data_IF_930819697149
#
_entry.id   IF_930819697149
#
_cell.length_a   1.000
_cell.length_b   1.000
_cell.length_c   1.000
_cell.angle_alpha   90.00
_cell.angle_beta   90.00
_cell.angle_gamma   90.00
#
_symmetry.space_group_name_H-M   'P 1'
#
loop_
_entity.id
_entity.type
_entity.pdbx_description
1 polymer ?
#
# COMPACT_ATOMS: atom_id res chain seq x y z
N UNK A 1 -11.19 -30.03 -47.15
CA UNK A 1 -11.07 -29.94 -45.31
C UNK A 1 -9.96 -29.92 -44.84
N UNK A 2 -9.17 -28.61 -44.35
CA UNK A 2 -8.65 -28.59 -43.43
C UNK A 2 -8.30 -27.01 -42.63
N UNK A 3 -9.42 -26.98 -41.95
CA UNK A 3 -9.28 -26.04 -41.17
C UNK A 3 -8.09 -25.50 -40.08
N UNK A 4 -7.29 -25.09 -40.75
CA UNK A 4 -6.08 -24.43 -40.23
C UNK A 4 -6.36 -23.17 -38.80
N UNK A 5 -6.83 -23.51 -37.62
CA UNK A 5 -7.27 -23.03 -36.47
C UNK A 5 -5.81 -22.27 -36.00
N UNK A 6 -6.03 -21.53 -36.22
CA UNK A 6 -5.44 -20.01 -35.42
C UNK A 6 -5.76 -20.21 -34.02
N UNK A 7 -4.94 -20.94 -33.19
CA UNK A 7 -5.35 -20.69 -31.85
C UNK A 7 -4.79 -19.90 -31.34
N UNK A 8 -5.31 -18.49 -31.15
CA UNK A 8 -4.62 -17.35 -30.30
C UNK A 8 -3.72 -17.30 -29.26
N UNK A 9 -2.51 -17.38 -28.96
CA UNK A 9 -1.71 -17.11 -27.96
C UNK A 9 -2.10 -16.04 -27.96
N UNK A 10 -2.74 -15.75 -26.86
CA UNK A 10 -2.84 -14.68 -25.81
C UNK A 10 -1.44 -13.29 -25.79
N UNK A 11 -2.05 -12.49 -26.48
CA UNK A 11 -0.51 -11.72 -25.95
C UNK A 11 0.35 -11.96 -24.51
N UNK A 12 1.66 -12.37 -24.76
CA UNK A 12 2.77 -12.41 -23.69
C UNK A 12 2.45 -11.21 -22.76
N UNK A 13 1.35 -11.20 -21.39
CA UNK A 13 1.02 -9.62 -20.83
C UNK A 13 2.76 -9.13 -20.12
N UNK A 14 2.59 -8.23 -20.85
CA UNK A 14 3.89 -7.41 -20.52
C UNK A 14 4.56 -7.15 -19.34
N UNK A 15 5.65 -7.66 -18.88
CA UNK A 15 6.12 -7.50 -17.41
C UNK A 15 6.04 -6.46 -16.35
N UNK A 16 6.47 -5.37 -17.61
CA UNK A 16 6.18 -3.94 -16.83
C UNK A 16 5.55 -3.10 -17.47
N UNK A 17 4.12 -3.06 -17.33
CA UNK A 17 3.30 -1.92 -18.29
C UNK A 17 3.89 -0.91 -18.44
N UNK A 18 3.56 -0.24 -18.76
CA UNK A 18 3.60 1.51 -19.38
C UNK A 18 2.29 2.15 -18.06
N UNK A 19 3.10 3.00 -17.50
CA UNK A 19 2.25 4.00 -16.22
C UNK A 19 2.51 5.30 -16.23
N UNK A 20 1.76 6.39 -17.64
CA UNK A 20 2.56 7.55 -17.85
C UNK A 20 1.28 8.32 -16.58
N UNK A 21 1.98 9.24 -16.00
CA UNK A 21 1.40 9.91 -14.78
C UNK A 21 0.02 10.52 -15.22
N UNK A 22 0.36 11.19 -16.47
CA UNK A 22 -1.24 11.96 -16.36
C UNK A 22 -2.23 11.58 -16.54
N UNK A 23 -2.00 9.98 -17.20
CA UNK A 23 -3.63 9.45 -17.39
C UNK A 23 -3.90 8.26 -15.64
N UNK A 24 -3.21 8.09 -15.23
CA UNK A 24 -3.14 7.67 -13.97
C UNK A 24 -3.65 8.44 -12.65
N UNK A 25 -2.71 9.76 -12.73
CA UNK A 25 -3.16 10.42 -11.64
C UNK A 25 -4.54 10.29 -10.62
N UNK A 26 -5.49 10.39 -11.36
CA UNK A 26 -6.66 10.83 -10.29
C UNK A 26 -7.04 9.21 -9.78
N UNK A 27 -6.65 8.44 -10.01
CA UNK A 27 -6.74 7.07 -9.72
C UNK A 27 -6.04 6.50 -8.63
N UNK A 28 -4.46 7.18 -8.80
CA UNK A 28 -2.91 7.17 -8.30
C UNK A 28 -3.78 7.75 -6.27
N UNK A 29 -4.31 9.27 -6.33
CA UNK A 29 -4.54 10.16 -5.15
C UNK A 29 -6.05 9.69 -4.59
N UNK A 30 -6.98 8.99 -5.24
CA UNK A 30 -7.92 8.71 -4.92
C UNK A 30 -7.75 6.87 -4.21
N UNK A 31 -6.85 6.16 -5.05
CA UNK A 31 -6.64 4.73 -4.17
C UNK A 31 -5.82 5.30 -2.89
N UNK A 32 -4.30 6.01 -3.01
CA UNK A 32 -3.99 6.17 -2.46
C UNK A 32 -4.30 6.72 -1.03
N UNK A 33 -5.63 7.46 -0.89
CA UNK A 33 -6.44 7.90 0.38
C UNK A 33 -7.19 6.45 0.42
N UNK A 34 -7.63 5.44 -0.13
CA UNK A 34 -8.52 4.32 0.13
C UNK A 34 -7.40 3.98 1.05
N UNK A 35 -5.83 3.61 0.54
CA UNK A 35 -5.00 3.18 1.51
C UNK A 35 -4.85 3.30 2.43
N UNK A 36 -4.92 4.78 2.99
CA UNK A 36 -4.87 5.56 4.39
C UNK A 36 -5.89 5.08 5.11
N UNK A 37 -6.65 4.67 4.14
CA UNK A 37 -8.24 4.43 5.60
C UNK A 37 -7.95 3.18 5.44
N UNK A 38 -7.39 2.01 5.34
CA UNK A 38 -7.63 0.57 5.20
C UNK A 38 -6.12 0.46 6.31
N UNK A 39 -5.22 1.22 5.98
CA UNK A 39 -3.78 1.35 6.72
C UNK A 39 -3.97 1.56 8.02
N UNK A 40 -4.36 2.87 8.27
CA UNK A 40 -4.94 3.62 9.72
C UNK A 40 -6.35 2.68 10.28
N UNK A 41 -7.01 1.74 9.69
CA UNK A 41 -7.44 0.40 10.54
C UNK A 41 -6.47 -0.44 10.63
N UNK A 42 -5.34 -0.95 10.47
CA UNK A 42 -4.10 -1.95 10.79
C UNK A 42 -3.08 -0.96 11.85
N UNK A 43 -3.24 -0.22 11.68
CA UNK A 43 -2.26 0.97 12.82
C UNK A 43 -2.97 1.00 13.69
N UNK A 44 -4.26 1.39 14.00
CA UNK A 44 -4.81 1.31 15.38
C UNK A 44 -4.64 -0.03 15.98
N UNK A 45 -5.32 -1.07 15.43
CA UNK A 45 -5.36 -2.73 15.61
C UNK A 45 -4.01 -3.49 15.96
N UNK A 46 -3.07 -3.15 15.36
CA UNK A 46 -1.37 -4.15 15.33
C UNK A 46 -1.31 -3.44 16.52
N UNK A 47 -0.15 -4.81 16.92
CA UNK A 47 0.79 -3.75 17.83
C UNK A 47 2.07 -3.31 17.53
N UNK A 48 2.25 -2.23 17.93
CA UNK A 48 3.36 -1.52 17.76
C UNK A 48 4.55 -2.56 17.48
N UNK A 49 4.99 -2.31 15.90
CA UNK A 49 6.28 -2.79 15.34
C UNK A 49 7.53 -1.47 15.08
N UNK A 50 8.57 -1.20 15.95
CA UNK A 50 9.63 -0.36 15.49
C UNK A 50 9.67 0.24 13.99
N UNK A 51 9.90 1.29 13.94
CA UNK A 51 10.43 1.84 12.38
C UNK A 51 9.01 1.86 11.85
N UNK A 52 7.85 1.59 12.62
CA UNK A 52 6.75 1.73 11.81
C UNK A 52 5.79 0.81 11.24
N UNK A 53 6.60 -0.56 11.54
CA UNK A 53 6.31 -1.64 10.66
C UNK A 53 5.06 -2.31 11.01
N UNK A 54 4.74 -1.69 11.49
CA UNK A 54 3.03 -3.20 11.93
C UNK A 54 2.10 -1.94 11.29
N UNK A 55 2.31 -0.90 10.46
CA UNK A 55 1.07 0.08 9.86
C UNK A 55 1.05 -0.56 8.00
N UNK A 56 2.08 -1.29 7.31
CA UNK A 56 2.27 -1.60 6.04
C UNK A 56 1.23 -2.14 5.71
N UNK A 57 1.39 -2.25 4.23
CA UNK A 57 0.75 -3.42 3.36
C UNK A 57 1.72 -4.28 2.51
N UNK A 58 1.28 -5.49 2.27
CA UNK A 58 1.97 -6.24 1.57
C UNK A 58 1.52 -6.60 0.44
N UNK A 59 2.65 -6.60 -1.34
CA UNK A 59 2.17 -7.37 -2.31
C UNK A 59 1.78 -8.69 -2.38
N UNK A 60 0.62 -8.83 -2.87
CA UNK A 60 -0.11 -10.60 -2.91
C UNK A 60 0.28 -10.61 -4.42
N UNK A 61 -0.50 -11.75 -4.51
CA UNK A 61 -0.68 -12.33 -6.39
C UNK A 61 -1.89 -11.62 -6.77
N UNK A 62 -2.59 -10.77 -6.23
CA UNK A 62 -3.90 -10.52 -6.77
C UNK A 62 -3.66 -8.89 -6.20
N UNK A 63 -3.27 -8.33 -5.40
CA UNK A 63 -3.03 -6.74 -4.89
C UNK A 63 -2.11 -6.70 -3.56
N UNK A 64 -3.03 -5.53 -3.06
CA UNK A 64 -2.55 -5.66 -1.31
C UNK A 64 -3.08 -6.54 -0.24
N UNK A 65 -2.32 -6.67 0.95
CA UNK A 65 -2.84 -6.90 2.09
C UNK A 65 -2.43 -6.45 3.09
N UNK A 66 -3.21 -6.31 4.14
CA UNK A 66 -3.31 -5.64 5.75
C UNK A 66 -2.35 -6.97 6.29
N UNK A 67 -2.34 -8.21 5.57
CA UNK A 67 -2.09 -9.34 6.55
C UNK A 67 -2.74 -9.53 7.77
N UNK A 68 -2.61 -10.45 8.95
CA UNK A 68 -3.34 -10.80 9.92
C UNK A 68 -3.45 -9.35 10.64
N UNK A 69 -4.48 -8.73 11.19
CA UNK A 69 -4.34 -8.19 11.64
C UNK A 69 -5.14 -8.99 13.17
N UNK A 70 -4.32 -9.05 14.52
CA UNK A 70 -4.91 -9.42 15.54
C UNK A 70 -6.20 -8.75 16.29
N UNK A 71 -7.56 -8.88 16.45
CA UNK A 71 -8.32 -8.62 16.91
C UNK A 71 -9.49 -9.91 18.20
N UNK A 72 -9.39 -9.20 19.14
CA UNK A 72 -10.39 -9.64 20.18
C UNK A 72 -9.39 -11.40 20.43
N UNK A 73 -10.12 -12.42 19.82
CA UNK A 73 -10.17 -13.57 19.91
C UNK A 73 -9.71 -14.13 18.63
N UNK A 74 -9.17 -13.52 17.47
CA UNK A 74 -8.88 -13.81 16.53
C UNK A 74 -8.17 -12.89 15.53
N UNK A 75 -8.33 -13.08 14.13
CA UNK A 75 -7.38 -11.90 13.45
C UNK A 75 -8.28 -11.62 11.96
N UNK A 76 -8.35 -10.48 11.55
CA UNK A 76 -8.88 -10.48 10.20
C UNK A 76 -7.87 -9.74 9.48
N UNK A 77 -7.73 -9.40 8.18
CA UNK A 77 -7.05 -9.27 6.78
C UNK A 77 -7.70 -8.21 6.04
N UNK A 78 -7.78 -7.76 5.39
CA UNK A 78 -8.21 -6.23 4.46
C UNK A 78 -7.60 -6.70 2.87
N UNK A 79 -8.09 -7.12 2.22
CA UNK A 79 -7.27 -7.39 0.86
C UNK A 79 -8.16 -6.83 -0.28
N UNK A 80 -6.66 -5.34 -0.76
CA UNK A 80 -7.08 -5.34 -1.97
C UNK A 80 -6.76 -5.95 -3.41
N UNK A 81 -7.70 -6.48 -4.12
CA UNK A 81 -8.07 -7.16 -5.46
C UNK A 81 -7.88 -5.96 -6.39
N UNK A 82 -6.52 -6.27 -7.01
CA UNK A 82 -7.03 -5.25 -8.17
C UNK A 82 -7.24 -6.16 -9.74
N UNK A 83 -7.07 -7.55 -9.93
CA UNK A 83 -7.83 -8.53 -10.50
C UNK A 83 -9.38 -8.54 -10.66
N UNK A 84 -10.40 -8.77 -9.73
CA UNK A 84 -11.96 -8.71 -9.71
C UNK A 84 -11.99 -7.40 -9.41
N UNK A 85 -11.27 -6.53 -8.65
CA UNK A 85 -11.29 -4.77 -8.37
C UNK A 85 -12.56 -5.01 -7.20
N UNK A 86 -12.00 -5.56 -5.73
CA UNK A 86 -12.68 -5.80 -5.00
C UNK A 86 -11.76 -5.58 -3.40
N UNK A 87 -12.54 -5.29 -2.60
CA UNK A 87 -11.80 -4.77 -0.97
C UNK A 87 -12.44 -6.10 0.07
N UNK A 88 -12.00 -7.01 -0.30
CA UNK A 88 -12.21 -7.98 1.35
C UNK A 88 -12.14 -7.75 2.15
N UNK A 89 -12.92 -7.64 3.48
CA UNK A 89 -12.61 -8.44 4.72
C UNK A 89 -13.05 -9.32 5.08
N UNK A 90 -11.55 -10.38 5.27
CA UNK A 90 -11.86 -11.81 6.12
C UNK A 90 -11.78 -11.79 7.43
N UNK A 91 -12.18 -12.60 8.23
CA UNK A 91 -12.31 -13.03 9.36
C UNK A 91 -11.83 -14.77 9.26
N UNK A 92 -11.06 -14.66 10.82
CA UNK A 92 -10.45 -16.46 10.94
C UNK A 92 -11.73 -16.89 11.36
N UNK A 93 -12.76 -16.48 11.34
CA UNK A 93 -13.52 -17.32 11.87
C UNK A 93 -14.82 -17.97 10.50
N UNK A 94 -13.87 -17.19 9.14
CA UNK A 94 -14.62 -17.90 8.34
C UNK A 94 -15.91 -17.06 7.58
N UNK A 95 -15.89 -15.69 8.53
CA UNK A 95 -17.27 -15.04 7.70
C UNK A 95 -16.48 -13.73 7.27
N UNK A 96 -17.10 -12.69 6.21
CA UNK A 96 -16.47 -12.35 5.25
C UNK A 96 -17.05 -10.93 4.82
N UNK A 97 -16.99 -9.63 4.45
CA UNK A 97 -17.24 -8.55 3.67
C UNK A 97 -16.52 -8.33 2.53
N UNK A 98 -17.30 -7.68 1.47
CA UNK A 98 -16.78 -7.53 0.13
C UNK A 98 -17.09 -6.00 -0.80
N UNK A 99 -16.25 -5.10 -0.68
CA UNK A 99 -16.85 -3.97 -1.00
C UNK A 99 -16.13 -3.81 -2.88
N UNK A 100 -16.73 -3.22 -3.47
CA UNK A 100 -16.82 -2.80 -5.06
C UNK A 100 -15.42 -1.46 -5.21
N UNK A 101 -14.36 -1.57 -5.77
CA UNK A 101 -12.87 -0.89 -5.93
C UNK A 101 -13.67 -0.49 -7.17
N UNK A 102 -14.60 0.65 -7.03
CA UNK A 102 -15.17 1.78 -8.28
C UNK A 102 -15.35 3.00 -8.13
N UNK A 103 -15.56 3.64 -8.56
CA UNK A 103 -15.56 5.40 -9.07
C UNK A 103 -16.52 5.50 -7.96
N UNK A 104 -16.23 6.23 -6.87
CA UNK A 104 -16.79 7.08 -6.05
C UNK A 104 -15.96 7.50 -5.29
N UNK A 105 -16.58 8.74 -4.28
CA UNK A 105 -15.58 9.59 -3.26
C UNK A 105 -14.96 8.82 -2.45
N UNK A 106 -13.90 9.23 -1.47
CA UNK A 106 -12.92 8.70 -0.57
C UNK A 106 -14.15 8.86 0.40
N UNK A 107 -14.93 9.94 0.58
CA UNK A 107 -16.14 9.74 2.02
C UNK A 107 -17.32 8.54 1.98
N UNK A 108 -17.53 8.33 0.36
CA UNK A 108 -18.38 7.00 0.42
C UNK A 108 -17.84 5.89 0.50
N UNK A 109 -16.61 5.93 0.32
CA UNK A 109 -15.45 4.37 0.32
C UNK A 109 -15.66 4.48 1.65
N UNK A 110 -15.27 5.59 2.88
CA UNK A 110 -15.02 5.62 3.93
C UNK A 110 -16.12 4.84 4.79
N UNK A 111 -17.42 5.59 4.99
CA UNK A 111 -18.42 5.08 5.04
C UNK A 111 -18.88 3.48 4.80
N UNK A 112 -18.36 3.39 4.06
CA UNK A 112 -19.34 1.78 3.46
C UNK A 112 -18.29 1.00 3.64
N UNK A 113 -16.74 0.79 3.76
CA UNK A 113 -15.53 0.09 4.83
C UNK A 113 -15.94 -0.01 6.43
N UNK A 114 -16.28 1.79 6.96
CA UNK A 114 -16.10 1.42 8.71
C UNK A 114 -17.40 0.65 8.56
N UNK A 115 -18.74 0.51 7.80
CA UNK A 115 -20.60 0.08 7.85
C UNK A 115 -19.69 -1.09 7.66
N UNK A 116 -18.63 -1.73 6.64
CA UNK A 116 -18.26 -3.22 6.64
C UNK A 116 -17.81 -3.99 8.31
N UNK A 117 -16.87 -3.01 8.79
CA UNK A 117 -15.82 -3.78 9.31
C UNK A 117 -17.36 -3.72 10.64
N UNK A 118 -17.76 -2.94 11.22
CA UNK A 118 -19.12 -2.74 12.27
C UNK A 118 -19.98 -3.73 12.13
N UNK A 119 -20.58 -3.96 10.77
CA UNK A 119 -20.99 -5.85 10.35
C UNK A 119 -20.45 -7.20 10.67
N UNK A 120 -18.94 -6.23 10.57
CA UNK A 120 -18.89 -7.84 11.19
C UNK A 120 -17.97 -8.09 12.56
N UNK A 121 -18.23 -6.86 13.74
CA UNK A 121 -18.12 -6.83 14.88
C UNK A 121 -16.78 -6.09 14.92
N UNK A 122 -16.06 -5.47 14.05
CA UNK A 122 -15.08 -4.84 14.16
C UNK A 122 -14.99 -3.52 14.62
N UNK A 123 -14.46 -3.13 15.48
CA UNK A 123 -14.98 -1.88 16.42
C UNK A 123 -14.00 -0.76 16.23
N UNK A 124 -13.69 0.02 15.60
CA UNK A 124 -12.41 0.75 15.62
C UNK A 124 -12.24 2.09 14.95
N UNK A 125 -11.77 2.94 15.86
CA UNK A 125 -12.02 4.64 15.78
C UNK A 125 -10.75 4.82 15.01
N UNK A 126 -10.50 5.47 13.67
CA UNK A 126 -8.97 6.13 13.14
C UNK A 126 -9.36 7.25 12.68
N UNK A 127 -8.22 8.36 12.86
CA UNK A 127 -7.61 9.98 12.99
C UNK A 127 -8.22 9.76 10.91
N UNK A 128 -9.00 10.82 10.94
CA UNK A 128 -9.55 10.99 9.92
C UNK A 128 -8.99 11.64 8.69
N UNK A 129 -7.86 12.35 9.58
CA UNK A 129 -6.70 13.10 8.74
C UNK A 129 -5.58 12.44 7.81
N UNK A 130 -5.57 12.14 6.62
CA UNK A 130 -4.32 11.72 6.03
C UNK A 130 -2.91 11.78 6.22
N UNK A 131 -1.92 11.14 6.23
CA UNK A 131 -0.88 10.96 6.82
C UNK A 131 0.16 11.16 6.00
N UNK A 132 1.42 12.18 5.60
CA UNK A 132 1.89 12.01 5.04
C UNK A 132 1.70 12.73 3.47
N UNK A 133 0.15 13.21 3.43
CA UNK A 133 -0.33 13.90 2.19
C UNK A 133 0.03 15.76 2.18
N UNK A 134 0.28 16.10 1.13
CA UNK A 134 -0.04 17.50 0.84
C UNK A 134 -1.48 17.99 0.83
N UNK A 135 -1.68 18.81 2.04
CA UNK A 135 -3.25 19.66 2.23
C UNK A 135 -4.23 18.51 1.83
N UNK A 136 -4.14 17.71 3.39
CA UNK A 136 -5.06 16.67 3.34
C UNK A 136 -6.67 17.19 3.86
N UNK A 137 -7.89 16.13 2.94
CA UNK A 137 -8.89 16.33 3.51
C UNK A 137 -8.98 15.42 4.36
N UNK A 138 -9.72 15.59 4.99
CA UNK A 138 -10.36 14.45 6.10
C UNK A 138 -11.22 13.51 5.14
N UNK A 139 -10.48 12.13 5.29
CA UNK A 139 -11.34 11.06 4.78
C UNK A 139 -12.90 10.92 5.15
N UNK A 140 -13.59 11.36 5.81
CA UNK A 140 -14.88 11.50 6.19
C UNK A 140 -15.63 12.69 5.71
N UNK A 141 -14.50 13.39 5.03
CA UNK A 141 -15.32 15.05 4.04
C UNK A 141 -15.22 14.59 2.59
N UNK A 142 -13.96 14.13 1.99
CA UNK A 142 -13.44 14.16 1.00
C UNK A 142 -14.32 13.52 -0.10
N UNK A 143 -15.06 14.65 -0.86
CA UNK A 143 -15.44 14.51 -2.43
C UNK A 143 -14.61 14.76 -3.66
N UNK A 144 -13.57 15.47 -3.17
CA UNK A 144 -12.84 15.64 -3.91
C UNK A 144 -12.04 14.28 -5.34
N UNK A 145 -11.60 13.26 -4.12
CA UNK A 145 -11.09 12.26 -4.97
C UNK A 145 -11.95 11.08 -4.95
N UNK A 146 -12.59 11.05 -6.30
CA UNK A 146 -13.25 9.94 -6.84
C UNK A 146 -13.54 9.47 -8.16
N UNK A 147 -12.10 8.93 -8.29
CA UNK A 147 -11.81 8.33 -9.58
C UNK A 147 -11.22 6.75 -9.72
N UNK A 148 -11.78 6.08 -10.03
CA UNK A 148 -10.66 4.76 -10.15
C UNK A 148 -11.29 3.71 -11.74
N UNK A 149 -9.72 3.95 -12.74
CA UNK A 149 -9.79 3.19 -13.37
C UNK A 149 -9.02 1.77 -13.28
N UNK A 150 -9.94 0.76 -13.65
CA UNK A 150 -9.28 -0.71 -13.09
C UNK A 150 -8.51 -1.14 -13.74
N UNK A 151 -7.76 -0.89 -15.35
CA UNK A 151 -6.55 -1.14 -15.81
C UNK A 151 -5.64 -0.45 -15.67
N UNK A 152 -5.66 0.97 -15.01
CA UNK A 152 -4.21 1.42 -14.31
C UNK A 152 -4.34 1.32 -13.16
N UNK A 153 -5.33 1.05 -11.88
CA UNK A 153 -5.28 0.17 -10.84
C UNK A 153 -4.51 -1.28 -11.26
N UNK A 154 -5.12 -1.80 -12.13
CA UNK A 154 -3.79 -3.18 -12.48
C UNK A 154 -2.70 -3.09 -13.01
N UNK A 155 -2.26 -2.41 -13.81
CA UNK A 155 -1.15 -1.92 -14.31
C UNK A 155 -0.24 -1.31 -13.04
N UNK A 156 -0.48 -0.52 -12.57
CA UNK A 156 0.09 -0.16 -10.80
C UNK A 156 0.59 -1.79 -10.18
N UNK A 157 -0.19 -2.33 -9.77
CA UNK A 157 0.18 -3.72 -9.02
C UNK A 157 0.75 -4.63 -10.14
N UNK A 158 0.46 -4.74 -11.48
CA UNK A 158 1.77 -5.57 -11.76
C UNK A 158 2.95 -5.12 -11.62
N UNK A 159 2.92 -3.86 -11.96
CA UNK A 159 4.43 -3.29 -11.52
C UNK A 159 5.09 -3.87 -10.17
N UNK A 160 4.23 -3.34 -8.76
CA UNK A 160 4.74 -3.62 -7.84
C UNK A 160 4.75 -5.26 -7.19
N UNK A 161 4.37 -6.20 -8.30
CA UNK A 161 4.30 -7.17 -8.14
C UNK A 161 6.09 -7.78 -8.56
N UNK A 162 6.54 -6.90 -9.87
CA UNK A 162 7.88 -7.36 -10.46
C UNK A 162 8.59 -6.09 -9.09
N UNK A 163 8.43 -5.46 -8.76
CA UNK A 163 9.17 -4.41 -7.54
C UNK A 163 9.44 -5.41 -6.37
N UNK A 164 8.81 -5.82 -5.62
CA UNK A 164 8.25 -6.85 -4.66
C UNK A 164 9.02 -8.24 -4.97
N UNK A 165 9.26 -8.52 -6.08
CA UNK A 165 9.76 -9.69 -6.41
C UNK A 165 11.99 -9.46 -6.45
N UNK A 166 11.80 -8.22 -7.03
CA UNK A 166 13.61 -8.00 -7.22
C UNK A 166 14.01 -7.28 -5.76
N UNK A 167 12.63 -6.21 -5.15
CA UNK A 167 13.55 -6.38 -3.47
C UNK A 167 13.67 -7.36 -2.46
N UNK A 168 12.41 -8.71 -2.91
CA UNK A 168 12.90 -9.93 -2.01
C UNK A 168 14.34 -9.99 -2.37
N UNK A 169 14.27 -10.59 -3.71
CA UNK A 169 15.73 -10.81 -4.06
C UNK A 169 17.15 -9.80 -3.74
N UNK A 170 16.91 -8.83 -3.72
CA UNK A 170 18.04 -8.12 -3.55
C UNK A 170 18.27 -7.96 -1.94
N UNK A 171 17.62 -8.30 -0.95
CA UNK A 171 17.61 -8.27 0.51
C UNK A 171 17.93 -9.75 1.11
N UNK A 172 17.41 -10.83 -0.15
CA UNK A 172 18.09 -11.96 0.27
C UNK A 172 19.05 -12.52 1.37
N UNK A 173 20.18 -11.84 0.43
CA UNK A 173 21.74 -12.24 1.24
C UNK A 173 21.90 -11.50 2.39
N UNK A 174 21.44 -10.35 2.72
CA UNK A 174 21.79 -9.74 3.60
C UNK A 174 21.14 -10.20 4.94
N UNK A 175 21.84 -10.38 6.38
CA UNK A 175 22.13 -11.37 7.43
C UNK A 175 21.96 -10.52 8.41
N UNK A 176 22.07 -8.80 8.29
CA UNK A 176 21.24 -7.82 9.55
C UNK A 176 19.94 -7.86 9.14
N UNK A 177 19.59 -7.24 10.39
CA UNK A 177 17.92 -6.40 10.44
C UNK A 177 17.49 -5.80 9.29
N UNK A 178 16.78 -6.34 8.43
CA UNK A 178 16.33 -5.67 7.33
C UNK A 178 14.77 -5.93 7.52
N UNK A 179 13.42 -5.07 6.97
CA UNK A 179 12.30 -4.80 6.86
C UNK A 179 11.62 -6.28 5.76
N UNK A 180 10.62 -6.65 5.63
CA UNK A 180 10.00 -6.93 4.68
C UNK A 180 9.86 -6.06 3.90
N UNK A 181 9.30 -6.45 2.17
CA UNK A 181 8.63 -5.25 1.45
C UNK A 181 7.63 -4.57 1.72
N UNK A 182 7.60 -3.40 2.03
CA UNK A 182 6.49 -2.88 2.84
C UNK A 182 6.03 -2.04 1.47
N UNK A 183 5.15 -1.54 1.72
CA UNK A 183 3.96 -0.57 1.14
C UNK A 183 3.76 0.33 1.97
N UNK A 184 4.70 1.38 1.77
CA UNK A 184 3.81 2.27 3.00
C UNK A 184 2.43 3.40 2.56
N UNK A 185 1.77 3.22 3.06
CA UNK A 185 0.30 3.86 2.45
C UNK A 185 0.05 5.19 2.74
N UNK A 186 1.35 5.51 3.40
CA UNK A 186 1.56 7.04 4.07
C UNK A 186 2.00 8.03 2.89
N UNK A 187 3.21 7.86 2.66
CA UNK A 187 3.97 7.75 1.29
C UNK A 187 3.68 7.30 0.09
N UNK A 188 3.06 6.63 0.05
CA UNK A 188 2.48 5.59 -1.21
C UNK A 188 3.16 4.80 -2.14
N UNK A 189 4.32 3.99 -1.53
CA UNK A 189 5.38 4.06 -2.14
C UNK A 189 6.00 2.16 -1.44
N UNK A 190 6.62 1.55 -2.44
CA UNK A 190 7.45 0.24 -1.44
C UNK A 190 8.83 0.34 -1.20
N UNK A 191 9.10 -0.04 -0.07
CA UNK A 191 10.71 0.07 0.09
C UNK A 191 10.88 -1.47 0.98
N UNK A 192 12.02 -1.43 0.75
CA UNK A 192 12.86 -2.48 1.82
C UNK A 192 14.02 -1.71 1.88
N UNK A 193 14.24 -2.16 3.38
CA UNK A 193 15.55 -1.28 4.25
C UNK A 193 16.38 -1.89 4.84
N UNK A 194 17.36 -1.64 4.87
CA UNK A 194 18.74 -2.45 5.85
C UNK A 194 18.71 -1.59 6.89
N UNK A 195 19.35 -2.28 7.88
CA UNK A 195 19.82 -1.06 9.09
C UNK A 195 21.38 -1.86 9.26
N UNK A 196 22.02 -0.52 9.88
CA UNK A 196 23.34 -1.73 10.11
C UNK A 196 23.42 -1.66 11.52
N UNK A 197 22.55 -1.56 12.49
CA UNK A 197 22.60 -2.00 13.62
C UNK A 197 22.75 -0.70 14.91
N UNK A 198 23.47 0.19 14.59
CA UNK A 198 23.93 1.22 14.80
C UNK A 198 22.48 2.32 15.39
N UNK A 199 22.53 3.02 16.58
CA UNK A 199 21.40 4.04 16.58
C UNK A 199 21.65 5.33 15.48
N UNK A 200 21.07 5.83 14.66
CA UNK A 200 21.14 7.15 14.09
C UNK A 200 21.50 8.55 15.15
N UNK A 201 22.28 9.35 14.88
CA UNK A 201 22.07 10.61 15.04
C UNK A 201 20.75 11.20 15.83
N UNK A 202 20.50 12.07 16.34
CA UNK A 202 19.09 12.58 16.75
C UNK A 202 19.20 13.55 15.34
N UNK A 203 17.55 13.92 14.82
CA UNK A 203 17.36 14.61 13.93
C UNK A 203 16.62 16.36 14.76
N UNK A 204 17.08 17.21 14.86
CA UNK A 204 16.70 18.12 15.85
C UNK A 204 15.09 18.61 14.70
N UNK A 205 13.79 18.78 15.47
CA UNK A 205 12.82 19.16 15.08
C UNK A 205 11.83 18.11 14.22
N UNK A 206 12.58 16.78 14.20
CA UNK A 206 11.82 15.86 13.48
C UNK A 206 10.69 15.48 14.15
N UNK A 207 9.54 15.57 13.22
CA UNK A 207 8.51 14.72 13.81
C UNK A 207 8.26 13.82 14.41
N UNK A 208 6.91 12.90 14.50
CA UNK A 208 7.72 11.95 15.39
C UNK A 208 7.35 9.94 14.76
N UNK A 209 6.63 10.59 13.68
CA UNK A 209 7.22 9.70 12.10
C UNK A 209 8.50 9.67 11.94
N UNK A 210 9.12 10.19 11.60
CA UNK A 210 10.54 10.65 10.95
C UNK A 210 11.49 10.59 12.12
N UNK A 211 10.92 10.60 13.53
CA UNK A 211 11.80 10.42 14.47
C UNK A 211 12.34 9.09 14.40
N UNK A 212 11.33 8.05 14.80
CA UNK A 212 11.00 6.43 14.73
C UNK A 212 11.72 6.02 13.51
N UNK A 213 11.09 6.17 12.29
CA UNK A 213 11.83 5.48 11.25
C UNK A 213 13.12 5.79 10.80
N UNK A 214 13.80 6.85 11.19
CA UNK A 214 14.76 7.01 10.98
C UNK A 214 15.82 7.05 12.15
N UNK A 215 15.08 6.32 13.59
CA UNK A 215 15.90 5.98 14.81
C UNK A 215 16.98 5.52 15.07
N UNK A 216 17.34 4.68 13.67
CA UNK A 216 18.82 3.13 13.34
C UNK A 216 19.19 4.06 12.39
N UNK A 217 20.37 3.54 12.49
CA UNK A 217 21.24 3.99 10.91
C UNK A 217 20.63 2.82 9.24
N UNK A 218 20.14 3.87 8.71
CA UNK A 218 19.39 3.15 7.63
C UNK A 218 19.97 3.15 6.11
N UNK A 219 20.06 2.12 5.42
CA UNK A 219 19.83 1.90 4.07
C UNK A 219 18.45 1.33 3.44
N UNK A 220 17.99 2.30 3.01
CA UNK A 220 16.09 2.20 2.36
C UNK A 220 16.63 2.79 1.09
N UNK A 221 15.87 1.33 -0.32
CA UNK A 221 15.82 1.39 -1.50
C UNK A 221 14.23 1.38 -1.93
N UNK A 222 13.83 2.15 -2.82
CA UNK A 222 12.34 1.82 -3.23
C UNK A 222 11.79 2.12 -4.66
N UNK A 223 10.49 2.01 -4.74
CA UNK A 223 9.82 2.70 -5.66
C UNK A 223 8.50 3.08 -5.64
N UNK A 224 8.40 4.08 -5.88
CA UNK A 224 7.37 5.19 -5.80
C UNK A 224 6.59 5.07 -7.52
N UNK A 225 5.25 5.67 -7.44
CA UNK A 225 4.69 5.58 -9.38
C UNK A 225 4.86 6.73 -9.45
N UNK A 226 5.53 8.00 -8.88
CA UNK A 226 5.33 8.70 -9.21
C UNK A 226 4.33 10.35 -8.38
N UNK A 227 4.70 11.39 -8.67
CA UNK A 227 3.77 12.34 -8.31
C UNK A 227 4.00 13.43 -8.80
N UNK A 228 2.90 14.76 -8.98
CA UNK A 228 3.43 16.25 -9.36
C UNK A 228 4.67 16.50 -9.69
N UNK A 229 5.60 16.48 -8.25
CA UNK A 229 6.91 16.56 -8.12
C UNK A 229 7.89 16.28 -9.25
N UNK A 230 7.51 14.70 -9.59
CA UNK A 230 8.44 14.02 -9.94
C UNK A 230 6.93 13.16 -11.20
N UNK A 231 6.73 13.15 -11.77
CA UNK A 231 6.04 12.74 -12.89
C UNK A 231 6.24 11.66 -13.67
N UNK A 232 6.72 10.21 -13.06
CA UNK A 232 7.37 9.52 -13.36
C UNK A 232 7.59 8.39 -12.62
N UNK A 233 7.48 6.92 -12.95
CA UNK A 233 7.51 5.65 -11.92
C UNK A 233 9.26 6.11 -11.78
N UNK A 234 9.84 5.87 -10.67
CA UNK A 234 11.09 5.47 -10.15
C UNK A 234 11.42 4.85 -9.08
N UNK A 235 12.35 4.35 -9.22
CA UNK A 235 13.64 3.41 -8.25
C UNK A 235 14.37 4.75 -7.45
N UNK A 236 14.25 4.86 -6.03
CA UNK A 236 14.81 5.50 -5.10
C UNK A 236 15.26 4.76 -4.36
N UNK A 237 16.70 5.62 -3.40
CA UNK A 237 17.46 4.65 -2.78
C UNK A 237 18.20 6.36 -1.34
N UNK A 238 18.25 5.65 -0.37
CA UNK A 238 18.88 7.08 0.32
C UNK A 238 19.55 6.43 1.60
N UNK A 239 20.27 6.62 2.42
CA UNK A 239 20.81 6.67 3.57
C UNK A 239 20.85 7.68 4.54
N UNK A 240 20.52 7.10 5.88
CA UNK A 240 20.12 7.96 6.96
C UNK A 240 21.46 7.22 8.23
N UNK A 241 22.18 8.21 8.75
CA UNK A 241 22.35 9.28 8.23
C UNK A 241 22.93 9.21 6.77
N UNK A 242 23.15 10.60 6.09
CA UNK A 242 23.99 10.62 5.00
C UNK A 242 25.76 10.50 5.18
N UNK A 243 26.32 9.74 4.39
CA UNK A 243 27.63 9.40 4.66
C UNK A 243 28.46 10.59 4.65
#
# INVERSE_FOLDING_TARGET
>A
MESTSKTSRGETAELWPSLPFEAWKDTCETLHMWTQIVGKVRMELSPFVNHWWHVTLYVTPRGLTTSAIPYQRGTFAVNFDFIEHNLFVLTSDGTSKTLPLIPRSVTAFYQEFMACLHALGIEVTINTLPSEVRNPIRCDEDEVHASYDPIYAQRFWRILVQVDKVFKQFRSPFLGKCSPVHFFWGSFDLAVTRFSGRRAPERPGADSITREAYSHEVISCGFWPGDETFKEPAFYSYTVPAP
#
